data_IF_374059931792
#
_entry.id   IF_374059931792
#
_cell.length_a   1.000
_cell.length_b   1.000
_cell.length_c   1.000
_cell.angle_alpha   90.00
_cell.angle_beta   90.00
_cell.angle_gamma   90.00
#
_symmetry.space_group_name_H-M   'P 1'
#
loop_
_entity.id
_entity.type
_entity.pdbx_description
1 polymer ?
#
# COMPACT_ATOMS: atom_id res chain seq x y z
N UNK A 1 16.96 14.99 31.27
CA UNK A 1 17.14 15.49 29.49
C UNK A 1 17.99 16.47 29.33
N UNK A 2 19.42 15.99 29.14
CA UNK A 2 20.21 16.24 28.84
C UNK A 2 20.17 17.08 27.68
N UNK A 3 20.13 17.62 26.93
CA UNK A 3 20.59 18.25 25.50
C UNK A 3 21.65 17.92 25.47
N UNK A 4 22.14 16.90 25.22
CA UNK A 4 23.92 16.44 24.53
C UNK A 4 23.48 17.08 23.28
N UNK A 5 23.80 18.07 23.06
CA UNK A 5 23.60 18.44 21.78
C UNK A 5 24.53 18.10 20.45
N UNK A 6 24.41 17.12 20.19
CA UNK A 6 25.17 15.99 19.19
C UNK A 6 25.29 17.59 17.96
N UNK A 7 26.38 18.28 17.73
CA UNK A 7 26.15 19.42 16.41
C UNK A 7 25.61 18.70 15.25
N UNK A 8 24.63 18.82 14.62
CA UNK A 8 24.19 18.48 13.38
C UNK A 8 25.21 18.96 12.41
N UNK A 9 25.84 18.30 11.76
CA UNK A 9 26.90 18.61 10.70
C UNK A 9 26.62 18.61 9.17
N UNK A 10 25.88 19.39 9.11
CA UNK A 10 25.29 19.97 7.37
C UNK A 10 26.54 20.12 6.77
N UNK A 11 26.96 19.29 5.24
CA UNK A 11 28.05 19.81 4.29
C UNK A 11 27.28 20.68 3.82
N UNK A 12 27.36 21.96 4.01
CA UNK A 12 26.76 23.08 3.36
C UNK A 12 27.67 23.36 1.90
N UNK A 13 28.97 22.87 1.91
CA UNK A 13 29.18 23.00 0.67
C UNK A 13 28.96 22.16 -0.26
N UNK A 14 28.81 21.12 -0.38
CA UNK A 14 27.39 20.41 -1.12
C UNK A 14 26.22 20.65 -1.60
N UNK A 15 25.89 21.20 -0.53
CA UNK A 15 23.99 21.79 -0.91
C UNK A 15 23.65 23.01 -0.37
N UNK A 16 24.13 23.63 -1.97
CA UNK A 16 23.55 25.02 -2.34
C UNK A 16 22.04 25.33 -1.98
N UNK A 17 20.93 24.77 -2.44
CA UNK A 17 20.16 24.39 -1.91
C UNK A 17 19.38 24.42 -0.55
N UNK A 18 20.26 24.58 0.32
CA UNK A 18 19.44 25.08 1.35
C UNK A 18 19.23 26.67 1.53
N UNK A 19 19.77 27.43 0.62
CA UNK A 19 19.68 28.83 0.81
C UNK A 19 18.03 28.83 -0.13
N UNK A 20 17.61 27.97 -0.55
CA UNK A 20 16.48 27.67 -1.42
C UNK A 20 15.84 26.08 -1.01
N UNK A 21 15.15 26.25 -0.38
CA UNK A 21 14.35 25.13 0.20
C UNK A 21 13.13 24.78 -0.60
N UNK A 22 13.08 24.04 -1.33
CA UNK A 22 11.73 23.20 -2.12
C UNK A 22 11.43 21.98 -1.94
N UNK A 23 10.21 22.00 -2.59
CA UNK A 23 9.67 19.71 -2.24
C UNK A 23 10.98 19.34 -2.82
N UNK A 24 11.56 18.06 -2.19
CA UNK A 24 12.33 16.99 -2.44
C UNK A 24 13.74 17.61 -2.59
N UNK A 25 14.39 18.84 -2.07
CA UNK A 25 15.49 19.20 -1.81
C UNK A 25 16.04 18.95 -0.49
N UNK A 26 17.31 18.82 -0.36
CA UNK A 26 18.31 18.44 1.03
C UNK A 26 17.73 19.71 1.59
N UNK A 27 17.83 21.11 1.81
CA UNK A 27 17.16 22.21 2.11
C UNK A 27 16.31 22.22 2.62
N UNK A 28 15.02 22.01 1.96
CA UNK A 28 13.62 21.56 3.10
C UNK A 28 13.81 20.23 3.85
N UNK A 29 14.19 19.07 3.75
CA UNK A 29 14.66 17.88 4.71
C UNK A 29 14.86 18.72 5.69
N UNK A 30 15.97 19.79 5.92
CA UNK A 30 17.05 20.21 7.30
C UNK A 30 15.93 21.32 7.92
N UNK A 31 15.28 22.08 7.16
CA UNK A 31 14.21 22.90 7.84
C UNK A 31 13.82 21.56 8.96
N UNK A 32 12.96 20.73 8.17
CA UNK A 32 12.00 19.52 8.94
C UNK A 32 13.00 19.32 10.20
N UNK A 33 14.00 18.45 10.11
CA UNK A 33 14.80 17.85 11.19
C UNK A 33 15.36 18.85 12.16
N UNK A 34 15.45 20.17 11.78
CA UNK A 34 15.84 21.10 12.60
C UNK A 34 14.62 21.51 13.57
N UNK A 35 13.40 21.31 13.18
CA UNK A 35 11.99 21.72 13.88
C UNK A 35 11.93 20.53 14.67
N UNK A 36 12.17 19.21 13.94
CA UNK A 36 12.17 17.97 14.96
C UNK A 36 13.33 17.81 16.48
N UNK A 37 14.36 18.79 16.15
CA UNK A 37 15.41 18.95 17.30
C UNK A 37 14.73 19.78 17.78
N UNK A 38 13.82 20.96 17.91
CA UNK A 38 13.24 22.28 18.31
C UNK A 38 12.19 21.64 19.34
N UNK A 39 11.30 20.16 18.73
CA UNK A 39 10.14 19.65 19.26
C UNK A 39 10.71 18.50 20.52
N UNK A 40 12.18 18.45 20.15
CA UNK A 40 12.61 17.22 21.47
C UNK A 40 12.95 15.85 21.00
N UNK A 41 12.97 15.86 19.04
CA UNK A 41 13.69 14.23 18.50
C UNK A 41 14.60 14.71 18.86
N UNK A 42 15.37 13.38 18.87
CA UNK A 42 16.42 12.71 18.71
C UNK A 42 17.31 12.42 17.55
N UNK A 43 18.40 12.48 16.62
CA UNK A 43 18.95 11.47 16.02
C UNK A 43 18.37 10.04 16.54
N UNK A 44 18.54 8.97 15.83
CA UNK A 44 18.30 7.66 16.20
C UNK A 44 19.43 7.36 16.81
N UNK A 45 20.61 7.53 16.14
CA UNK A 45 21.63 6.54 16.36
C UNK A 45 22.55 7.61 17.22
N UNK A 46 23.34 7.10 18.33
CA UNK A 46 24.33 7.85 19.09
C UNK A 46 25.66 7.68 18.27
N UNK A 47 25.99 9.15 17.93
CA UNK A 47 27.29 9.44 17.20
C UNK A 47 27.88 9.76 18.10
N UNK A 48 28.44 8.75 18.92
CA UNK A 48 29.15 9.75 19.64
C UNK A 48 30.69 9.42 19.56
N UNK A 49 31.10 9.46 18.31
CA UNK A 49 32.44 9.64 17.70
C UNK A 49 33.27 10.63 17.13
N UNK A 50 31.64 11.64 16.55
CA UNK A 50 32.09 13.07 15.98
C UNK A 50 32.59 13.65 17.26
N UNK A 51 34.08 13.99 17.34
CA UNK A 51 34.60 14.54 17.63
C UNK A 51 34.32 15.48 18.30
N UNK A 52 34.23 15.82 19.77
CA UNK A 52 34.03 17.51 20.63
C UNK A 52 34.63 18.54 20.20
N UNK A 53 35.57 18.57 19.16
CA UNK A 53 36.60 19.60 19.25
C UNK A 53 36.34 20.39 17.48
N UNK A 54 35.51 21.45 17.54
CA UNK A 54 35.03 22.43 16.93
C UNK A 54 36.49 23.09 16.31
N UNK A 55 37.69 22.97 16.61
CA UNK A 55 38.59 24.15 16.01
C UNK A 55 39.78 22.51 15.47
N UNK A 56 39.19 21.45 15.61
CA UNK A 56 40.30 20.48 15.10
C UNK A 56 40.32 21.11 13.38
N UNK A 57 41.89 20.88 12.77
CA UNK A 57 41.49 20.73 10.95
C UNK A 57 40.83 19.11 10.77
N UNK A 58 40.43 17.68 11.66
CA UNK A 58 39.70 17.10 11.34
C UNK A 58 38.30 17.27 11.43
N UNK A 59 37.82 18.14 12.09
CA UNK A 59 36.72 18.75 12.21
C UNK A 59 35.63 19.45 10.74
N UNK A 60 36.41 19.85 9.92
CA UNK A 60 35.81 19.86 8.27
C UNK A 60 36.57 18.78 7.68
N UNK A 61 37.70 17.96 7.73
CA UNK A 61 37.71 16.61 6.97
C UNK A 61 37.22 15.44 7.63
N UNK A 62 35.59 15.70 7.06
CA UNK A 62 35.46 14.29 6.66
C UNK A 62 35.71 13.08 6.13
N UNK A 63 37.00 12.64 7.11
CA UNK A 63 37.47 11.59 6.29
C UNK A 63 36.35 10.33 6.45
N UNK A 64 35.42 10.14 4.87
CA UNK A 64 35.25 8.81 4.61
C UNK A 64 35.84 7.72 5.07
N UNK A 65 35.33 7.05 5.95
CA UNK A 65 35.96 6.28 6.75
C UNK A 65 36.17 6.07 8.42
N UNK A 66 35.37 7.18 8.99
CA UNK A 66 35.43 7.16 10.52
C UNK A 66 33.90 6.84 11.11
N UNK A 67 33.03 6.94 10.15
CA UNK A 67 31.19 6.57 10.04
C UNK A 67 30.82 5.99 8.98
N UNK A 68 30.26 4.34 9.63
CA UNK A 68 29.65 3.51 8.60
C UNK A 68 28.00 2.86 9.27
N UNK A 69 27.58 3.21 8.72
CA UNK A 69 25.83 2.83 8.99
C UNK A 69 25.83 1.66 9.93
N UNK A 70 26.09 -0.01 9.43
CA UNK A 70 26.63 -0.64 10.01
C UNK A 70 27.39 -1.16 11.88
N UNK A 71 27.60 0.27 12.08
CA UNK A 71 28.34 0.41 13.06
C UNK A 71 28.18 1.80 13.99
N UNK A 72 27.17 2.41 13.68
CA UNK A 72 26.79 3.68 14.47
C UNK A 72 25.38 3.57 14.47
N UNK A 73 24.29 2.83 13.41
CA UNK A 73 22.99 3.00 13.51
C UNK A 73 22.87 2.12 14.42
N UNK A 74 21.46 2.31 15.16
CA UNK A 74 21.20 1.64 16.23
C UNK A 74 20.53 0.31 15.82
N UNK A 75 19.59 0.53 15.15
CA UNK A 75 18.40 0.07 14.15
C UNK A 75 18.68 0.03 12.59
N UNK A 76 18.07 -0.89 11.81
CA UNK A 76 18.39 -1.39 10.71
C UNK A 76 17.40 0.24 9.84
N UNK A 77 16.35 0.30 10.42
CA UNK A 77 15.49 1.41 10.00
C UNK A 77 15.81 2.70 10.47
N UNK A 78 16.77 2.87 11.00
CA UNK A 78 17.82 4.46 11.10
C UNK A 78 18.42 5.01 9.53
N UNK A 79 17.42 5.23 8.84
CA UNK A 79 17.38 5.79 7.57
C UNK A 79 16.31 6.71 7.33
N UNK A 80 16.83 7.53 6.05
CA UNK A 80 15.89 8.23 5.48
C UNK A 80 14.75 8.00 4.81
N UNK A 81 14.54 6.69 5.02
CA UNK A 81 13.04 5.99 4.59
C UNK A 81 12.09 6.40 5.58
N UNK A 82 12.70 6.39 7.02
CA UNK A 82 11.80 5.78 7.95
C UNK A 82 11.72 7.75 8.58
N UNK A 83 12.73 8.37 9.03
CA UNK A 83 12.54 9.70 9.62
C UNK A 83 13.63 10.50 8.97
N UNK A 84 13.24 11.82 9.21
CA UNK A 84 14.04 12.85 8.50
C UNK A 84 15.15 12.67 9.45
N UNK A 85 15.11 12.69 10.84
CA UNK A 85 16.32 12.52 11.80
C UNK A 85 17.37 11.63 11.70
N UNK A 86 17.60 10.89 10.33
CA UNK A 86 18.36 9.65 10.09
C UNK A 86 19.62 10.76 9.17
N UNK A 87 20.79 10.39 9.72
CA UNK A 87 22.01 11.00 8.96
C UNK A 87 22.15 9.57 7.31
N UNK A 88 21.56 8.16 7.88
CA UNK A 88 21.74 7.85 6.32
C UNK A 88 20.73 7.49 5.13
N UNK A 89 21.49 7.21 4.21
CA UNK A 89 20.45 7.25 3.12
C UNK A 89 19.18 5.93 2.96
N UNK A 90 18.25 6.07 2.86
CA UNK A 90 17.08 5.23 2.29
C UNK A 90 17.45 3.92 1.68
N UNK A 91 18.88 4.15 0.63
CA UNK A 91 19.13 2.86 0.18
C UNK A 91 19.83 1.63 1.07
N UNK A 92 20.17 2.22 2.32
CA UNK A 92 20.55 0.67 3.15
C UNK A 92 19.12 0.07 4.21
N UNK A 93 18.03 0.55 3.50
CA UNK A 93 16.69 -0.24 3.87
C UNK A 93 15.81 -0.51 2.65
N UNK A 94 16.61 -0.49 1.36
CA UNK A 94 16.40 -1.19 -0.08
C UNK A 94 14.92 0.04 -0.93
N UNK A 95 14.70 0.97 -0.22
CA UNK A 95 14.45 2.53 -0.72
C UNK A 95 14.93 2.75 -1.67
N UNK A 96 14.67 3.60 -2.92
CA UNK A 96 15.05 4.59 -3.36
C UNK A 96 14.54 5.67 -3.68
N UNK A 97 15.09 7.19 -4.01
CA UNK A 97 14.67 8.41 -3.42
C UNK A 97 15.18 9.01 -4.60
N UNK A 98 16.26 7.92 -5.66
CA UNK A 98 16.58 8.87 -6.84
C UNK A 98 17.10 10.13 -6.37
N UNK A 99 17.75 10.23 -5.30
CA UNK A 99 18.36 10.92 -4.56
C UNK A 99 18.46 12.52 -4.37
N UNK A 100 16.60 12.51 -4.32
CA UNK A 100 16.13 13.46 -3.71
C UNK A 100 15.57 13.03 -2.14
N UNK A 101 14.98 13.97 -1.40
CA UNK A 101 15.14 14.27 -0.12
C UNK A 101 13.67 14.07 0.61
N UNK A 102 13.30 13.89 1.37
CA UNK A 102 11.92 13.72 2.33
C UNK A 102 11.42 15.14 2.93
N UNK A 103 11.22 16.07 2.22
CA UNK A 103 10.52 17.26 2.89
C UNK A 103 9.23 17.24 3.79
N UNK A 104 8.72 16.47 4.82
CA UNK A 104 7.89 16.31 5.92
C UNK A 104 8.37 15.26 6.77
N UNK A 105 7.67 15.07 8.32
CA UNK A 105 7.61 14.18 8.94
C UNK A 105 7.71 12.98 8.57
N UNK A 106 8.52 12.28 8.16
CA UNK A 106 8.24 10.15 8.05
C UNK A 106 7.81 9.76 9.56
N UNK A 107 7.42 8.28 8.98
CA UNK A 107 6.72 7.17 9.80
C UNK A 107 6.74 6.70 11.12
N UNK A 108 8.55 7.35 10.96
CA UNK A 108 9.16 7.20 12.64
C UNK A 108 9.00 8.84 13.45
N UNK A 109 8.93 9.26 12.43
CA UNK A 109 8.93 10.90 13.20
C UNK A 109 7.61 11.32 13.29
N UNK A 110 6.87 10.85 12.88
CA UNK A 110 4.75 11.14 13.11
C UNK A 110 4.76 10.06 14.30
N UNK A 111 5.46 9.19 14.83
CA UNK A 111 5.00 8.20 15.74
C UNK A 111 6.01 8.63 17.12
N UNK A 112 7.20 9.07 16.75
CA UNK A 112 7.87 9.81 17.87
C UNK A 112 7.25 10.70 18.39
N UNK A 113 6.94 11.51 17.43
CA UNK A 113 5.92 13.20 18.29
C UNK A 113 4.60 12.95 18.36
N UNK A 114 4.70 12.16 18.27
CA UNK A 114 2.60 12.04 18.85
C UNK A 114 3.33 10.89 20.23
N UNK A 115 3.71 10.28 20.30
CA UNK A 115 4.58 9.91 22.05
C UNK A 115 4.56 11.32 22.78
N UNK A 116 5.54 12.23 22.14
CA UNK A 116 5.40 13.00 23.07
C UNK A 116 4.23 13.93 23.77
N UNK A 117 3.65 14.25 22.19
CA UNK A 117 2.19 15.70 22.16
C UNK A 117 1.00 15.25 22.10
N UNK A 118 0.70 13.06 22.04
CA UNK A 118 -0.24 13.31 21.04
C UNK A 118 -0.66 12.89 19.99
N UNK A 119 -1.60 12.38 19.37
CA UNK A 119 -2.01 12.16 18.07
C UNK A 119 -2.82 13.42 17.88
N UNK A 120 -2.90 14.30 16.77
CA UNK A 120 -4.11 15.17 16.41
C UNK A 120 -4.86 14.45 15.33
N UNK A 121 -6.04 14.29 16.10
CA UNK A 121 -7.96 13.65 15.85
C UNK A 121 -7.99 14.32 15.00
N UNK A 122 -7.91 15.46 15.10
CA UNK A 122 -8.74 16.82 13.91
C UNK A 122 -8.06 17.13 12.45
N UNK A 123 -7.03 16.42 12.35
CA UNK A 123 -6.23 16.60 11.27
C UNK A 123 -7.07 15.57 10.08
N UNK A 124 -7.60 16.35 8.78
CA UNK A 124 -8.11 15.30 7.93
C UNK A 124 -9.22 14.78 7.90
N UNK A 125 -9.83 14.48 9.41
CA UNK A 125 -11.41 13.81 9.88
C UNK A 125 -12.38 13.84 8.73
N UNK A 126 -12.14 14.06 7.61
CA UNK A 126 -12.92 14.47 6.23
C UNK A 126 -12.50 13.14 4.75
N UNK A 127 -13.31 13.05 4.38
CA UNK A 127 -12.96 12.45 2.84
C UNK A 127 -11.64 13.43 2.48
N UNK A 128 -10.86 12.33 1.98
CA UNK A 128 -9.10 12.83 1.53
C UNK A 128 -8.81 12.30 0.66
N UNK A 129 -8.37 13.28 0.15
CA UNK A 129 -7.57 12.27 -1.40
C UNK A 129 -6.10 13.14 -1.42
N UNK A 130 -5.00 11.93 -1.60
CA UNK A 130 -3.67 12.09 -1.25
C UNK A 130 -3.17 12.21 -3.10
N UNK A 131 -2.28 12.53 -3.22
CA UNK A 131 -1.45 12.37 -4.41
C UNK A 131 -1.96 13.05 -5.52
N UNK A 132 -2.82 12.74 -6.67
CA UNK A 132 -3.36 13.51 -7.70
C UNK A 132 -4.43 13.97 -7.35
N UNK A 133 -5.32 14.80 -7.99
CA UNK A 133 -6.03 15.39 -7.88
C UNK A 133 -6.46 15.87 -6.07
N UNK A 134 -5.59 15.93 -5.19
CA UNK A 134 -5.34 15.76 -4.33
C UNK A 134 -6.75 17.18 -3.33
N UNK A 135 -7.48 17.13 -1.93
CA UNK A 135 -8.05 18.29 -1.81
C UNK A 135 -7.49 18.52 -0.23
N UNK A 136 -6.25 18.17 0.11
CA UNK A 136 -5.64 18.40 1.57
C UNK A 136 -5.13 19.61 1.30
N UNK A 137 -4.76 20.45 0.38
CA UNK A 137 -4.38 21.47 0.52
C UNK A 137 -2.93 21.74 0.67
N UNK A 138 -2.63 20.78 0.98
CA UNK A 138 -1.07 20.90 1.24
C UNK A 138 -0.53 20.44 -0.11
N UNK A 139 0.48 21.06 -0.47
CA UNK A 139 2.06 21.41 -1.74
C UNK A 139 2.77 19.31 -1.29
N UNK A 140 2.84 19.04 -0.07
CA UNK A 140 3.91 17.88 0.12
C UNK A 140 3.07 16.58 -0.18
N UNK A 141 1.28 16.97 -0.24
CA UNK A 141 0.27 15.75 -0.28
C UNK A 141 0.03 15.84 -1.55
N UNK A 142 0.04 16.51 -2.32
CA UNK A 142 -0.23 17.22 -3.67
C UNK A 142 0.67 15.84 -4.57
N UNK A 143 0.09 15.76 -5.85
CA UNK A 143 1.10 15.48 -6.87
C UNK A 143 0.93 16.08 -7.67
N UNK A 144 1.69 17.03 -8.93
CA UNK A 144 1.15 17.25 -9.87
C UNK A 144 1.79 16.71 -11.10
N UNK A 145 1.53 17.26 -12.35
CA UNK A 145 2.21 16.19 -13.62
C UNK A 145 3.73 16.31 -13.52
N UNK A 146 4.27 17.56 -13.64
CA UNK A 146 5.46 18.37 -13.98
C UNK A 146 6.49 18.01 -12.46
N UNK A 147 5.84 17.49 -11.00
CA UNK A 147 6.68 17.40 -9.92
C UNK A 147 7.42 15.65 -9.45
N UNK A 148 8.99 16.57 -9.74
CA UNK A 148 9.90 15.58 -9.77
C UNK A 148 9.84 14.00 -9.00
N UNK A 149 9.33 14.33 -7.38
CA UNK A 149 9.41 14.09 -6.79
C UNK A 149 8.24 13.45 -5.74
N UNK A 150 7.70 12.53 -4.99
CA UNK A 150 6.88 12.34 -3.75
C UNK A 150 7.29 11.36 -2.77
N UNK A 151 7.48 12.11 -1.82
CA UNK A 151 8.08 11.19 -0.91
C UNK A 151 7.28 12.40 0.75
N UNK A 152 6.61 10.85 1.23
CA UNK A 152 5.93 12.01 2.78
C UNK A 152 5.09 10.40 3.04
N UNK A 153 5.35 10.95 4.10
CA UNK A 153 4.16 10.19 5.23
C UNK A 153 2.86 9.96 5.41
N UNK A 154 1.62 9.66 5.27
CA UNK A 154 -0.07 9.93 5.52
C UNK A 154 -0.14 10.12 7.01
N UNK A 155 -0.37 11.13 7.52
CA UNK A 155 -1.21 11.07 8.82
C UNK A 155 -2.85 11.41 8.59
N UNK A 156 -3.48 10.36 8.71
CA UNK A 156 -5.32 10.83 8.65
C UNK A 156 -5.84 10.39 9.76
N UNK A 157 -6.55 11.23 10.18
CA UNK A 157 -7.27 10.92 11.32
C UNK A 157 -8.63 9.96 11.57
N UNK A 158 -9.40 10.42 10.31
CA UNK A 158 -11.16 9.42 10.19
C UNK A 158 -11.01 9.93 8.76
N UNK A 159 -12.39 9.39 8.32
CA UNK A 159 -12.72 10.22 6.43
C UNK A 159 -12.80 9.00 5.77
N UNK A 160 -13.27 8.75 4.71
CA UNK A 160 -12.81 7.46 3.53
C UNK A 160 -11.72 8.55 2.63
N UNK A 161 -10.73 7.60 2.83
CA UNK A 161 -9.86 8.16 2.39
C UNK A 161 -9.03 7.90 0.96
N UNK A 162 -8.55 8.21 -0.18
CA UNK A 162 -7.95 7.86 -1.12
C UNK A 162 -6.56 8.10 -1.63
N UNK A 163 -5.81 6.89 -2.28
CA UNK A 163 -4.63 7.28 -2.68
C UNK A 163 -4.77 7.52 -3.93
N UNK A 164 -4.43 8.50 -4.72
CA UNK A 164 -4.70 8.64 -6.28
C UNK A 164 -3.85 8.97 -6.77
N UNK A 165 -2.87 7.74 -7.61
CA UNK A 165 -1.52 7.93 -7.87
C UNK A 165 -2.22 7.81 -9.39
N UNK A 166 -2.75 7.56 -10.42
CA UNK A 166 -3.41 7.59 -11.44
C UNK A 166 -3.15 8.56 -12.94
N UNK A 167 -2.05 9.59 -12.41
CA UNK A 167 -1.22 10.27 -13.20
C UNK A 167 0.40 9.72 -13.72
N UNK A 168 0.39 8.48 -13.02
CA UNK A 168 1.94 7.73 -13.22
C UNK A 168 2.11 6.74 -14.37
N UNK A 169 2.79 6.47 -15.10
CA UNK A 169 3.14 5.88 -16.25
C UNK A 169 3.79 4.73 -15.85
N UNK A 170 4.63 4.46 -14.58
CA UNK A 170 5.93 3.34 -14.10
C UNK A 170 5.12 2.21 -13.05
N UNK A 171 5.17 0.89 -13.25
CA UNK A 171 4.69 0.15 -12.65
C UNK A 171 4.79 0.33 -11.30
N UNK A 172 3.73 0.41 -10.22
CA UNK A 172 3.73 0.72 -9.08
C UNK A 172 3.44 -0.39 -7.82
N UNK A 173 3.76 -0.29 -6.44
CA UNK A 173 3.22 -0.81 -5.75
C UNK A 173 2.41 0.02 -4.69
N UNK A 174 1.40 -0.15 -4.30
CA UNK A 174 0.52 0.38 -3.41
C UNK A 174 -0.27 -0.23 -2.64
N UNK A 175 0.53 -0.15 -1.20
CA UNK A 175 -0.27 -0.89 0.48
C UNK A 175 -1.21 -0.01 0.81
N UNK A 176 -2.08 -0.24 1.09
CA UNK A 176 -2.85 0.59 1.98
C UNK A 176 -3.57 0.24 3.18
N UNK A 177 -2.28 -0.81 3.71
CA UNK A 177 -2.16 -1.02 5.47
C UNK A 177 -1.52 -0.24 6.03
N UNK A 178 -1.78 0.06 7.59
CA UNK A 178 -1.06 1.17 7.82
C UNK A 178 0.39 0.54 8.18
N UNK A 179 1.28 1.32 8.83
CA UNK A 179 3.02 1.55 9.14
C UNK A 179 3.54 0.79 8.26
N UNK A 180 2.99 0.91 6.47
CA UNK A 180 3.13 0.21 5.31
C UNK A 180 4.19 1.17 4.32
N UNK A 181 4.73 0.76 3.55
CA UNK A 181 5.56 1.37 2.00
C UNK A 181 4.37 1.34 1.24
N UNK A 182 5.00 2.23 0.26
CA UNK A 182 4.44 1.95 -1.39
C UNK A 182 5.59 2.36 -2.29
N UNK A 183 5.68 1.48 -3.24
CA UNK A 183 6.69 2.36 -4.40
C UNK A 183 5.66 3.11 -5.73
N UNK A 184 6.23 4.53 -5.48
CA UNK A 184 4.79 4.80 -6.26
C UNK A 184 6.08 6.14 -7.21
N UNK A 185 5.34 6.44 -8.85
CA UNK A 185 5.74 6.78 -9.70
C UNK A 185 7.25 6.65 -9.46
N UNK A 186 7.99 5.01 -9.68
CA UNK A 186 9.63 4.74 -10.52
C UNK A 186 10.03 5.21 -9.23
N UNK A 187 9.74 5.62 -8.12
CA UNK A 187 10.74 5.67 -6.30
C UNK A 187 10.26 4.36 -5.61
N UNK A 188 11.07 4.46 -4.72
CA UNK A 188 11.24 3.25 -4.52
C UNK A 188 10.75 3.29 -2.55
N UNK A 189 9.82 2.66 -1.93
CA UNK A 189 9.57 2.85 -0.52
C UNK A 189 9.30 4.48 0.07
N UNK A 190 8.67 5.15 -1.08
CA UNK A 190 8.59 6.40 -1.03
C UNK A 190 7.29 6.85 -0.27
N UNK A 191 6.20 6.21 -0.26
CA UNK A 191 4.96 6.61 0.02
C UNK A 191 4.87 5.74 0.96
N UNK A 192 4.47 6.47 2.69
CA UNK A 192 3.99 5.39 3.72
C UNK A 192 2.45 5.62 4.30
N UNK A 193 1.83 4.97 5.09
CA UNK A 193 1.23 5.57 6.03
C UNK A 193 1.58 5.20 7.33
N UNK A 194 1.25 6.42 8.37
CA UNK A 194 1.25 6.28 9.37
C UNK A 194 1.18 5.00 10.11
N UNK A 195 1.19 4.43 11.50
CA UNK A 195 0.33 3.90 12.32
C UNK A 195 -1.11 3.84 12.60
N UNK A 196 -1.79 3.33 12.22
CA UNK A 196 -3.15 3.31 13.20
C UNK A 196 -3.94 4.18 12.05
N UNK A 197 -3.48 4.61 10.67
CA UNK A 197 -4.26 5.30 9.80
C UNK A 197 -4.71 4.27 9.10
N UNK A 198 -6.19 4.63 8.53
CA UNK A 198 -6.91 3.65 7.42
C UNK A 198 -7.00 4.71 6.06
N UNK A 199 -6.60 3.95 5.03
CA UNK A 199 -7.06 4.55 4.02
C UNK A 199 -7.68 3.66 3.57
N UNK A 200 -9.04 3.95 2.54
CA UNK A 200 -9.86 3.42 1.63
C UNK A 200 -9.60 2.71 0.85
N UNK A 201 -8.89 3.36 -0.14
CA UNK A 201 -8.97 3.39 -1.70
C UNK A 201 -7.74 3.91 -2.39
N UNK A 202 -7.62 3.10 -3.77
CA UNK A 202 -6.52 3.33 -4.24
C UNK A 202 -6.88 3.22 -5.33
N UNK A 203 -6.01 4.16 -6.48
CA UNK A 203 -6.31 4.45 -8.13
C UNK A 203 -5.09 4.07 -8.34
N UNK A 204 -4.62 2.74 -8.81
CA UNK A 204 -3.00 3.10 -9.89
C UNK A 204 -3.16 4.00 -11.30
N UNK A 205 -2.19 3.59 -11.73
CA UNK A 205 -1.96 4.34 -12.77
C UNK A 205 -1.93 3.77 -14.35
N UNK A 206 -0.69 3.91 -15.56
CA UNK A 206 -0.91 3.39 -16.54
C UNK A 206 0.05 2.37 -16.66
N UNK A 207 1.10 2.12 -15.54
CA UNK A 207 2.23 0.83 -15.34
C UNK A 207 0.93 -0.25 -15.24
N UNK A 208 1.69 -1.51 -14.75
CA UNK A 208 1.57 -2.81 -14.51
C UNK A 208 1.33 -2.14 -13.02
N UNK A 209 0.46 -2.29 -12.30
CA UNK A 209 0.75 -2.48 -10.48
C UNK A 209 0.47 -3.22 -9.58
N UNK A 210 0.61 -3.25 -8.77
CA UNK A 210 0.16 -4.22 -7.75
C UNK A 210 -0.44 -3.35 -6.56
N UNK A 211 -1.53 -3.85 -6.18
CA UNK A 211 -2.74 -2.84 -5.28
C UNK A 211 -2.70 -3.80 -4.17
N UNK A 212 -2.31 -3.50 -3.10
CA UNK A 212 -3.02 -4.08 -1.67
C UNK A 212 -3.47 -3.49 -0.59
N UNK A 213 -5.21 -4.05 -0.83
CA UNK A 213 -5.76 -3.00 0.16
C UNK A 213 -5.73 -3.88 1.71
N UNK A 214 -6.52 -3.27 2.48
CA UNK A 214 -6.51 -3.82 3.78
C UNK A 214 -7.61 -4.32 4.34
N UNK A 215 -7.84 -4.23 5.94
CA UNK A 215 -8.60 -4.67 6.57
C UNK A 215 -10.19 -3.92 6.39
N UNK A 216 -10.35 -2.95 6.06
CA UNK A 216 -11.69 -2.36 5.56
C UNK A 216 -12.03 -2.66 4.45
N UNK A 217 -12.99 -2.08 4.00
CA UNK A 217 -13.80 -2.41 2.96
C UNK A 217 -13.33 -1.17 1.97
N UNK A 218 -12.47 -1.70 0.99
CA UNK A 218 -11.66 -0.82 0.22
C UNK A 218 -12.33 -0.92 -1.58
N UNK A 219 -12.27 0.62 -1.87
CA UNK A 219 -12.44 0.54 -3.19
C UNK A 219 -11.13 0.57 -4.06
N UNK A 220 -10.82 -0.23 -4.86
CA UNK A 220 -9.61 -0.33 -5.70
C UNK A 220 -9.65 -0.32 -7.24
N UNK A 221 -9.10 0.94 -7.84
CA UNK A 221 -8.96 0.98 -9.19
C UNK A 221 -7.40 0.30 -9.89
N UNK A 222 -7.24 -0.78 -10.74
CA UNK A 222 -6.09 -0.59 -11.22
C UNK A 222 -5.45 0.63 -12.24
N UNK A 223 -5.91 0.33 -13.00
CA UNK A 223 -6.27 2.02 -13.74
C UNK A 223 -5.87 1.59 -15.07
N UNK A 224 -4.81 1.85 -16.06
CA UNK A 224 -4.77 1.17 -16.86
C UNK A 224 -3.73 0.21 -17.30
N UNK A 225 -3.35 -0.72 -17.83
CA UNK A 225 -2.19 -1.88 -17.57
C UNK A 225 -3.01 -3.16 -17.51
N UNK A 226 -1.80 -3.85 -16.83
CA UNK A 226 -2.24 -5.56 -16.40
C UNK A 226 -1.67 -5.59 -15.13
N UNK A 227 -2.85 -5.12 -13.97
CA UNK A 227 -2.29 -4.75 -12.61
C UNK A 227 -2.74 -6.00 -11.79
N UNK A 228 -2.22 -6.01 -10.71
CA UNK A 228 -2.16 -7.57 -9.30
C UNK A 228 -3.48 -6.29 -8.47
N UNK A 229 -4.69 -7.17 -7.91
CA UNK A 229 -5.78 -6.31 -6.86
C UNK A 229 -5.58 -7.56 -6.00
N UNK A 230 -5.39 -6.74 -4.43
CA UNK A 230 -6.29 -7.82 -3.43
C UNK A 230 -6.88 -6.91 -3.07
N UNK A 231 -7.88 -7.43 -2.83
CA UNK A 231 -8.69 -6.56 -1.67
C UNK A 231 -8.31 -6.77 -0.64
N UNK A 232 -7.83 -7.50 0.12
CA UNK A 232 -7.85 -8.18 1.70
C UNK A 232 -9.09 -8.66 2.27
N UNK A 233 -9.38 -8.03 3.84
CA UNK A 233 -10.33 -8.51 4.38
C UNK A 233 -11.59 -7.24 4.21
N UNK A 234 -12.23 -7.61 4.26
CA UNK A 234 -14.02 -6.85 4.29
C UNK A 234 -14.49 -6.68 3.00
N UNK A 235 -15.58 -5.98 2.79
CA UNK A 235 -16.48 -6.16 1.45
C UNK A 235 -15.85 -5.20 0.44
N UNK A 236 -15.10 -6.03 -0.69
CA UNK A 236 -14.07 -5.08 -1.48
C UNK A 236 -14.81 -4.55 -3.12
N UNK A 237 -14.85 -3.14 -3.65
CA UNK A 237 -15.29 -3.27 -4.42
C UNK A 237 -13.99 -3.00 -5.72
N UNK A 238 -13.60 -3.89 -6.25
CA UNK A 238 -12.76 -4.15 -7.72
C UNK A 238 -12.99 -3.70 -8.59
N UNK A 239 -11.73 -3.08 -9.42
CA UNK A 239 -12.05 -2.84 -10.74
C UNK A 239 -10.40 -2.98 -11.30
N UNK A 240 -10.44 -3.83 -12.68
CA UNK A 240 -9.29 -3.68 -13.22
C UNK A 240 -8.90 -2.36 -14.17
N UNK A 241 -9.75 -2.04 -14.38
CA UNK A 241 -9.68 -0.39 -14.98
C UNK A 241 -9.91 0.86 -14.37
N UNK A 242 -9.50 2.04 -14.58
CA UNK A 242 -9.98 3.24 -14.31
C UNK A 242 -11.67 4.04 -14.52
N UNK A 243 -11.69 3.55 -16.04
CA UNK A 243 -12.45 3.36 -16.33
C UNK A 243 -13.27 2.41 -17.22
N UNK A 244 -14.65 2.70 -16.48
CA UNK A 244 -15.79 1.97 -17.59
C UNK A 244 -16.34 1.52 -18.73
N UNK A 245 -15.70 0.93 -19.67
CA UNK A 245 -15.92 0.83 -21.10
C UNK A 245 -17.47 0.72 -21.22
N UNK A 246 -18.48 1.96 -21.20
CA UNK A 246 -19.61 0.92 -21.08
C UNK A 246 -20.08 0.14 -22.41
N UNK A 247 -19.40 -0.60 -23.19
CA UNK A 247 -19.41 -1.37 -24.10
C UNK A 247 -19.18 -2.33 -23.72
N UNK A 248 -18.52 -2.87 -22.86
CA UNK A 248 -18.39 -4.13 -22.05
C UNK A 248 -19.31 -4.94 -21.43
N UNK A 249 -19.95 -3.97 -20.73
CA UNK A 249 -21.07 -3.91 -19.94
C UNK A 249 -22.39 -3.95 -20.70
N UNK A 250 -22.95 -5.48 -21.41
CA UNK A 250 -24.31 -6.23 -22.04
C UNK A 250 -24.75 -6.82 -20.49
N UNK A 251 -25.11 -6.44 -19.44
CA UNK A 251 -26.32 -6.74 -19.07
C UNK A 251 -26.46 -6.09 -17.08
N UNK A 252 -25.26 -6.38 -17.08
CA UNK A 252 -25.13 -5.51 -15.43
C UNK A 252 -25.19 -4.03 -15.42
N UNK A 253 -25.96 -2.93 -16.26
CA UNK A 253 -25.74 -1.61 -16.07
C UNK A 253 -26.37 -1.28 -14.97
N UNK A 254 -27.60 -2.00 -14.59
CA UNK A 254 -28.45 -1.17 -13.12
C UNK A 254 -27.09 -1.37 -12.18
N UNK A 255 -26.67 -2.02 -11.78
CA UNK A 255 -25.63 -2.45 -10.74
C UNK A 255 -24.70 -1.30 -10.10
N UNK A 256 -24.03 -1.14 -11.95
CA UNK A 256 -22.67 -0.60 -11.76
C UNK A 256 -23.25 1.20 -11.99
N UNK A 257 -24.81 1.32 -12.34
CA UNK A 257 -25.20 2.92 -11.63
C UNK A 257 -25.53 2.61 -10.34
N UNK A 258 -25.67 1.95 -9.60
CA UNK A 258 -26.46 1.98 -8.03
C UNK A 258 -25.16 2.60 -7.35
N UNK A 259 -23.48 1.63 -7.73
CA UNK A 259 -22.75 1.98 -6.57
C UNK A 259 -21.61 3.01 -7.10
N UNK A 260 -22.11 3.76 -8.11
CA UNK A 260 -21.08 5.21 -8.44
C UNK A 260 -21.59 6.16 -7.50
N UNK A 261 -22.58 6.32 -6.25
CA UNK A 261 -22.84 7.25 -6.10
C UNK A 261 -23.37 6.79 -4.44
N UNK A 262 -22.97 5.41 -3.83
CA UNK A 262 -22.54 5.31 -2.56
C UNK A 262 -21.24 5.54 -2.16
N UNK A 263 -20.98 6.53 -1.12
CA UNK A 263 -20.11 6.04 0.18
C UNK A 263 -21.11 5.14 1.19
N UNK A 264 -20.20 4.04 1.07
CA UNK A 264 -20.69 3.01 1.95
C UNK A 264 -20.39 3.48 3.32
N UNK A 265 -21.53 3.45 4.40
CA UNK A 265 -21.34 3.97 5.70
C UNK A 265 -19.87 2.95 6.11
N UNK A 266 -19.04 3.95 7.33
CA UNK A 266 -18.00 3.48 7.59
C UNK A 266 -18.55 2.25 8.78
N UNK A 267 -18.01 1.09 8.32
CA UNK A 267 -17.78 0.21 9.59
C UNK A 267 -16.05 0.05 10.57
N UNK A 268 -16.67 0.66 11.83
CA UNK A 268 -15.37 0.05 12.55
C UNK A 268 -14.83 -1.05 12.36
N UNK A 269 -13.73 -1.23 11.60
CA UNK A 269 -12.78 -2.33 12.07
C UNK A 269 -12.87 -2.98 13.18
N UNK A 270 -12.28 -4.64 13.72
CA UNK A 270 -12.15 -5.24 14.43
C UNK A 270 -10.94 -4.88 14.34
N UNK A 271 -9.99 -5.12 15.40
CA UNK A 271 -8.59 -4.84 15.23
C UNK A 271 -7.87 -6.50 14.62
N UNK A 272 -7.58 -5.92 14.02
CA UNK A 272 -6.69 -7.35 13.11
C UNK A 272 -5.90 -8.09 14.58
N UNK A 273 -5.98 -9.24 14.31
CA UNK A 273 -4.68 -9.90 14.73
C UNK A 273 -3.53 -10.27 14.34
N UNK A 274 -2.35 -10.13 14.81
CA UNK A 274 -1.16 -9.89 14.45
C UNK A 274 -0.87 -10.64 12.91
N UNK A 275 -0.49 -10.10 11.79
CA UNK A 275 -0.60 -10.67 10.72
C UNK A 275 1.15 -11.24 11.24
N UNK A 276 1.22 -12.76 11.05
CA UNK A 276 2.10 -13.42 11.59
C UNK A 276 3.67 -13.56 10.33
N UNK A 277 4.69 -12.51 10.84
CA UNK A 277 5.42 -12.79 9.64
C UNK A 277 6.77 -14.43 9.53
N UNK A 278 6.43 -14.47 8.45
CA UNK A 278 8.15 -14.88 8.27
C UNK A 278 7.90 -15.65 6.61
N UNK A 279 8.53 -15.04 5.88
CA UNK A 279 9.47 -15.85 4.53
C UNK A 279 8.93 -17.00 3.72
N UNK A 280 8.12 -17.09 4.19
CA UNK A 280 6.91 -18.47 3.23
C UNK A 280 5.70 -17.70 2.50
N UNK A 281 5.40 -16.72 3.03
CA UNK A 281 4.14 -15.91 2.11
C UNK A 281 4.98 -15.02 1.15
N UNK A 282 5.87 -14.37 0.72
CA UNK A 282 6.37 -13.84 0.11
C UNK A 282 5.65 -14.54 -1.78
N UNK A 283 5.66 -15.65 -1.50
CA UNK A 283 5.54 -16.55 -2.65
C UNK A 283 3.73 -16.81 -3.06
N UNK A 284 3.16 -16.41 -1.50
CA UNK A 284 1.34 -16.58 -1.77
C UNK A 284 1.27 -15.76 -1.77
N UNK A 285 1.54 -14.42 -1.28
CA UNK A 285 0.97 -13.32 -1.77
C UNK A 285 1.41 -12.37 -3.13
N UNK A 286 2.67 -13.39 -3.56
CA UNK A 286 2.96 -12.55 -5.37
C UNK A 286 2.86 -14.23 -6.06
N UNK A 287 1.95 -14.46 -6.58
CA UNK A 287 1.88 -15.51 -7.49
C UNK A 287 2.70 -15.40 -8.67
N UNK A 288 3.12 -14.47 -9.24
CA UNK A 288 3.82 -13.90 -10.39
C UNK A 288 5.42 -14.10 -9.57
N UNK A 289 6.46 -14.59 -10.01
CA UNK A 289 8.33 -14.42 -9.73
C UNK A 289 8.27 -12.97 -10.44
N UNK A 290 9.36 -12.12 -9.41
CA UNK A 290 9.81 -10.69 -10.09
C UNK A 290 9.69 -10.77 -11.86
N UNK A 291 10.07 -11.33 -12.23
CA UNK A 291 10.20 -11.40 -13.56
C UNK A 291 8.92 -11.53 -14.49
N UNK A 292 7.93 -12.27 -14.16
CA UNK A 292 6.74 -12.40 -14.84
C UNK A 292 6.07 -11.14 -14.79
N UNK A 293 5.40 -10.65 -16.14
CA UNK A 293 4.54 -9.71 -15.96
C UNK A 293 3.32 -10.05 -16.72
N UNK A 294 1.88 -10.11 -15.87
CA UNK A 294 0.82 -9.92 -16.04
C UNK A 294 0.62 -9.64 -17.34
N UNK A 295 -0.39 -10.36 -17.90
CA UNK A 295 -0.72 -10.00 -19.78
C UNK A 295 -2.56 -9.16 -19.58
N UNK A 296 -2.95 -9.58 -17.88
CA UNK A 296 -4.17 -8.88 -17.94
C UNK A 296 -4.44 -8.44 -16.60
N UNK A 297 -5.48 -8.02 -15.87
CA UNK A 297 -5.73 -7.58 -14.99
C UNK A 297 -5.49 -9.11 -13.94
N UNK A 298 -5.26 -9.09 -12.57
CA UNK A 298 -5.56 -10.49 -11.91
C UNK A 298 -6.10 -9.95 -10.63
N UNK A 299 -7.39 -10.49 -9.98
CA UNK A 299 -8.20 -10.12 -8.80
C UNK A 299 -7.51 -11.52 -8.06
N UNK A 300 -6.93 -11.62 -6.79
CA UNK A 300 -5.81 -12.62 -5.84
C UNK A 300 -7.06 -12.93 -4.61
N UNK A 301 -6.75 -13.83 -4.49
CA UNK A 301 -7.58 -14.18 -3.17
C UNK A 301 -6.35 -15.37 -2.39
N UNK A 302 -6.23 -15.27 -1.20
CA UNK A 302 -5.38 -16.06 -0.40
C UNK A 302 -5.96 -16.76 0.60
N UNK A 303 -7.15 -16.32 1.06
CA UNK A 303 -8.11 -17.29 2.45
C UNK A 303 -9.76 -17.01 1.58
N UNK A 304 -10.33 -17.71 2.85
CA UNK A 304 -11.59 -17.42 2.45
C UNK A 304 -12.32 -16.92 3.18
N UNK A 305 -11.73 -16.13 4.40
CA UNK A 305 -12.19 -14.80 4.67
C UNK A 305 -12.01 -13.45 3.99
N UNK A 306 -11.35 -13.42 3.17
CA UNK A 306 -10.96 -12.01 2.35
C UNK A 306 -12.64 -12.33 1.75
N UNK A 307 -13.50 -12.97 1.25
CA UNK A 307 -14.90 -12.75 0.72
C UNK A 307 -15.42 -13.89 1.01
N UNK A 308 -16.18 -13.34 2.33
CA UNK A 308 -17.41 -13.88 2.91
C UNK A 308 -18.68 -13.88 2.17
N UNK A 309 -19.61 -14.97 2.27
CA UNK A 309 -20.91 -14.81 2.14
C UNK A 309 -21.97 -13.86 2.16
N UNK A 310 -21.17 -12.84 3.71
CA UNK A 310 -22.47 -11.78 3.93
C UNK A 310 -21.75 -10.92 3.91
N UNK A 311 -20.77 -10.77 3.19
CA UNK A 311 -19.79 -9.23 3.04
C UNK A 311 -18.89 -9.77 1.68
N UNK A 312 -19.04 -10.29 0.40
CA UNK A 312 -18.91 -10.48 -1.07
C UNK A 312 -18.15 -9.37 -1.43
N UNK A 313 -16.98 -9.67 -2.06
CA UNK A 313 -16.17 -8.97 -3.05
C UNK A 313 -16.86 -8.72 -4.18
N UNK A 314 -16.80 -7.93 -4.72
CA UNK A 314 -17.31 -6.80 -5.69
C UNK A 314 -16.38 -6.76 -7.10
N UNK A 315 -16.36 -7.35 -8.35
CA UNK A 315 -15.84 -7.68 -9.27
C UNK A 315 -16.00 -6.44 -10.46
N UNK A 316 -16.37 -5.53 -10.82
CA UNK A 316 -16.95 -4.93 -11.20
C UNK A 316 -16.91 -4.72 -12.80
N UNK A 317 -15.75 -5.16 -13.58
CA UNK A 317 -15.14 -4.07 -14.94
C UNK A 317 -14.67 -5.87 -15.32
N UNK A 318 -14.86 -7.25 -14.59
CA UNK A 318 -14.18 -8.10 -15.36
C UNK A 318 -14.67 -8.36 -16.51
N UNK A 319 -12.93 -8.82 -17.65
CA UNK A 319 -13.16 -8.87 -19.18
C UNK A 319 -13.32 -10.52 -19.28
N UNK A 320 -14.41 -11.32 -19.49
CA UNK A 320 -13.89 -12.92 -19.75
C UNK A 320 -13.04 -13.31 -20.63
N UNK A 321 -12.41 -13.85 -20.66
CA UNK A 321 -10.90 -14.39 -21.52
C UNK A 321 -9.89 -13.55 -21.26
N UNK A 322 -9.71 -12.85 -20.75
CA UNK A 322 -8.70 -11.55 -20.10
C UNK A 322 -8.53 -11.48 -18.83
N UNK A 323 -9.06 -10.90 -18.05
CA UNK A 323 -8.75 -11.14 -16.75
C UNK A 323 -8.73 -12.18 -16.03
N UNK A 324 -7.95 -12.27 -14.91
CA UNK A 324 -8.22 -13.65 -14.20
C UNK A 324 -8.56 -13.20 -12.87
N UNK A 325 -9.25 -14.40 -12.36
CA UNK A 325 -9.10 -14.80 -10.87
C UNK A 325 -8.36 -15.75 -9.88
N UNK A 326 -7.31 -15.28 -9.47
CA UNK A 326 -6.50 -15.90 -9.02
C UNK A 326 -6.81 -16.37 -7.71
N UNK A 327 -7.21 -18.11 -7.48
CA UNK A 327 -7.54 -18.50 -6.14
C UNK A 327 -6.49 -19.50 -5.49
N UNK A 328 -5.07 -19.67 -6.14
CA UNK A 328 -4.19 -20.66 -6.05
C UNK A 328 -3.64 -20.95 -4.81
N UNK A 329 -3.25 -19.31 -4.18
CA UNK A 329 -3.06 -19.35 -2.49
C UNK A 329 -3.72 -19.89 -1.57
N UNK A 330 -5.40 -20.23 -1.61
CA UNK A 330 -6.10 -20.84 -1.05
C UNK A 330 -5.91 -22.30 -1.34
N UNK A 331 -6.06 -22.63 -2.55
CA UNK A 331 -5.60 -23.82 -2.93
C UNK A 331 -4.43 -24.54 -2.11
N UNK A 332 -3.33 -23.76 -2.51
CA UNK A 332 -1.58 -24.53 -1.86
C UNK A 332 -2.03 -24.25 0.05
N UNK A 333 -2.70 -23.31 0.48
CA UNK A 333 -2.89 -23.43 2.32
C UNK A 333 -3.41 -24.19 2.02
N UNK A 334 -4.71 -25.18 1.40
CA UNK A 334 -5.60 -25.92 1.56
C UNK A 334 -4.83 -27.72 1.70
N UNK A 335 -3.96 -27.29 0.84
CA UNK A 335 -3.04 -28.74 0.02
C UNK A 335 -2.13 -28.85 1.31
N UNK A 336 -1.49 -27.74 1.72
CA UNK A 336 -0.47 -27.99 2.87
C UNK A 336 -1.04 -28.46 4.03
N UNK A 337 -2.14 -28.07 4.65
CA UNK A 337 -2.66 -28.36 5.74
C UNK A 337 -3.48 -30.35 5.90
N UNK A 338 -4.17 -30.49 4.43
CA UNK A 338 -4.73 -31.56 4.47
C UNK A 338 -3.94 -32.31 3.51
N UNK A 339 -3.00 -32.28 2.70
CA UNK A 339 -1.95 -32.80 1.48
C UNK A 339 -3.19 -33.62 0.46
N UNK A 340 -4.31 -33.14 0.17
CA UNK A 340 -5.00 -32.36 -1.20
C UNK A 340 -3.86 -32.13 -2.19
N UNK A 341 -4.60 -32.11 -3.47
CA UNK A 341 -3.75 -31.45 -4.71
C UNK A 341 -4.64 -30.51 -5.12
N UNK A 342 -5.79 -30.61 -5.34
CA UNK A 342 -6.64 -30.28 -6.22
C UNK A 342 -8.33 -29.96 -5.29
N UNK A 343 -8.33 -29.25 -4.57
CA UNK A 343 -9.46 -29.05 -3.06
C UNK A 343 -10.26 -28.04 -4.08
N UNK A 344 -9.79 -27.25 -4.70
CA UNK A 344 -10.81 -26.53 -5.52
C UNK A 344 -10.59 -27.00 -7.06
N UNK A 345 -12.14 -27.34 -7.14
CA UNK A 345 -12.74 -28.09 -8.32
C UNK A 345 -14.28 -27.29 -9.14
N UNK A 346 -13.95 -27.38 -9.77
CA UNK A 346 -15.91 -26.59 -10.66
C UNK A 346 -16.76 -27.69 -10.57
N UNK A 347 -17.79 -27.15 -10.29
CA UNK A 347 -19.17 -28.01 -10.35
C UNK A 347 -20.60 -27.41 -10.68
N UNK A 348 -21.76 -28.41 -10.80
CA UNK A 348 -22.92 -27.66 -11.49
C UNK A 348 -23.25 -26.90 -9.97
N UNK A 349 -23.40 -27.86 -9.44
CA UNK A 349 -23.81 -27.74 -7.74
C UNK A 349 -23.47 -28.42 -7.19
N UNK A 350 -23.21 -27.44 -5.64
CA UNK A 350 -22.98 -28.36 -4.42
C UNK A 350 -23.74 -29.65 -4.34
N UNK A 351 -22.60 -30.52 -3.63
CA UNK A 351 -23.38 -31.65 -3.12
C UNK A 351 -22.49 -31.91 -1.78
N UNK A 352 -22.19 -30.87 -1.28
CA UNK A 352 -21.50 -31.18 0.40
C UNK A 352 -20.12 -31.78 0.32
N UNK A 353 -19.33 -31.67 -0.71
CA UNK A 353 -18.23 -31.86 -0.89
C UNK A 353 -17.19 -30.43 -0.28
N UNK A 354 -16.30 -30.47 0.57
CA UNK A 354 -15.21 -29.60 0.27
C UNK A 354 -14.53 -29.11 -0.65
N UNK A 355 -14.25 -27.74 -1.51
CA UNK A 355 -13.61 -27.63 -2.37
C UNK A 355 -14.57 -27.34 -3.54
N UNK A 356 -15.62 -27.59 -3.40
CA UNK A 356 -16.47 -27.83 -4.66
C UNK A 356 -16.70 -26.06 -5.11
N UNK A 357 -16.80 -25.62 -6.39
CA UNK A 357 -16.88 -24.66 -6.35
C UNK A 357 -17.99 -24.18 -7.75
N UNK A 358 -18.84 -23.39 -7.60
CA UNK A 358 -20.08 -22.79 -8.60
C UNK A 358 -19.95 -21.56 -9.03
N UNK A 359 -20.05 -21.25 -10.31
CA UNK A 359 -20.50 -20.61 -10.81
C UNK A 359 -21.79 -20.07 -11.10
N UNK A 360 -22.61 -18.96 -10.51
CA UNK A 360 -24.12 -19.28 -11.07
C UNK A 360 -24.46 -17.65 -11.11
N UNK A 361 -25.03 -17.54 -12.18
CA UNK A 361 -25.59 -15.99 -12.46
C UNK A 361 -27.36 -15.52 -11.08
N UNK A 362 -26.77 -14.50 -10.31
CA UNK A 362 -28.14 -14.14 -9.69
C UNK A 362 -28.57 -13.14 -10.22
N UNK A 363 -30.07 -12.86 -10.37
CA UNK A 363 -30.76 -12.08 -11.07
C UNK A 363 -31.30 -11.36 -10.52
N UNK A 364 -31.02 -11.29 -8.96
CA UNK A 364 -31.33 -9.98 -8.04
C UNK A 364 -30.44 -9.56 -8.33
N UNK A 365 -29.05 -9.31 -7.82
CA UNK A 365 -28.32 -8.42 -7.94
C UNK A 365 -27.39 -8.46 -9.30
N UNK A 366 -27.64 -9.06 -9.65
CA UNK A 366 -27.27 -9.12 -11.92
C UNK A 366 -25.93 -9.42 -11.67
N UNK A 367 -25.06 -10.39 -10.71
CA UNK A 367 -23.96 -10.53 -10.84
C UNK A 367 -23.73 -12.08 -10.97
N UNK A 368 -22.80 -12.53 -11.28
CA UNK A 368 -22.01 -14.23 -12.01
C UNK A 368 -21.70 -14.00 -10.27
N UNK A 369 -22.16 -15.53 -9.32
CA UNK A 369 -21.42 -15.49 -8.03
C UNK A 369 -20.45 -16.36 -8.26
N UNK A 370 -19.08 -16.72 -7.87
CA UNK A 370 -18.40 -17.29 -8.16
C UNK A 370 -18.44 -17.65 -6.47
N UNK A 371 -18.85 -19.16 -6.02
CA UNK A 371 -19.19 -19.64 -4.78
C UNK A 371 -17.99 -21.20 -4.55
N UNK A 372 -17.66 -20.95 -3.12
CA UNK A 372 -16.79 -21.93 -2.33
C UNK A 372 -17.27 -22.51 -1.73
N UNK A 373 -17.34 -24.13 -1.64
CA UNK A 373 -18.24 -24.86 -0.09
C UNK A 373 -16.26 -25.18 -0.13
N UNK A 374 -16.25 -24.77 1.33
CA UNK A 374 -14.73 -24.85 2.06
C UNK A 374 -15.10 -26.23 3.43
N UNK A 375 -16.19 -26.45 3.79
CA UNK A 375 -16.54 -27.58 4.39
C UNK A 375 -17.55 -28.47 3.67
N UNK A 376 -17.97 -29.63 4.99
CA UNK A 376 -18.95 -30.97 4.54
C UNK A 376 -20.62 -30.52 4.30
N UNK A 377 -20.39 -28.74 4.21
CA UNK A 377 -22.03 -28.30 3.97
C UNK A 377 -22.35 -27.94 2.88
N UNK A 378 -23.66 -27.17 2.79
CA UNK A 378 -24.39 -26.74 1.27
C UNK A 378 -24.12 -25.63 1.12
N UNK A 379 -23.74 -24.88 2.35
CA UNK A 379 -23.42 -23.51 2.15
C UNK A 379 -22.39 -23.21 1.28
N UNK A 380 -22.59 -21.95 0.42
CA UNK A 380 -21.09 -21.57 0.48
C UNK A 380 -20.07 -20.68 1.55
N UNK A 381 -18.87 -21.06 1.78
CA UNK A 381 -18.14 -20.41 2.97
C UNK A 381 -17.23 -19.29 2.38
N UNK A 382 -17.58 -18.91 0.86
CA UNK A 382 -16.57 -17.73 -0.11
C UNK A 382 -16.97 -17.50 -1.49
N UNK A 383 -17.49 -16.05 -1.42
CA UNK A 383 -18.87 -15.66 -2.27
C UNK A 383 -17.50 -14.69 -2.97
N UNK A 384 -17.59 -14.43 -4.53
CA UNK A 384 -17.21 -13.22 -4.54
C UNK A 384 -18.24 -13.00 -5.98
N UNK A 385 -18.84 -11.80 -5.96
CA UNK A 385 -19.54 -11.33 -7.12
C UNK A 385 -18.59 -10.79 -8.44
N UNK A 386 -19.36 -11.04 -9.30
CA UNK A 386 -18.30 -10.45 -10.93
C UNK A 386 -19.73 -10.47 -12.05
N UNK A 387 -19.24 -9.21 -12.25
CA UNK A 387 -20.10 -8.22 -13.28
C UNK A 387 -20.36 -8.70 -14.45
N UNK A 388 -19.38 -9.55 -14.86
CA UNK A 388 -19.21 -10.54 -16.15
C UNK A 388 -19.35 -11.97 -15.89
N UNK A 389 -19.62 -12.86 -16.68
CA UNK A 389 -19.84 -14.59 -16.75
C UNK A 389 -18.20 -14.49 -16.73
N UNK A 390 -17.51 -15.69 -16.12
CA UNK A 390 -16.14 -16.12 -15.87
C UNK A 390 -15.79 -17.42 -16.36
N UNK A 391 -14.77 -17.89 -17.51
CA UNK A 391 -15.20 -18.85 -18.13
C UNK A 391 -13.95 -19.76 -17.20
N UNK A 392 -14.65 -20.89 -16.55
CA UNK A 392 -13.83 -21.82 -15.81
C UNK A 392 -12.24 -21.87 -16.20
N UNK A 393 -12.06 -22.45 -18.17
CA UNK A 393 -11.06 -23.06 -18.50
C UNK A 393 -9.97 -22.02 -19.08
N UNK A 394 -10.32 -20.66 -18.91
CA UNK A 394 -9.30 -19.52 -19.12
C UNK A 394 -9.29 -18.49 -18.25
N UNK A 395 -10.19 -18.40 -17.24
CA UNK A 395 -10.21 -17.02 -15.95
C UNK A 395 -9.67 -17.31 -14.39
N UNK A 396 -9.68 -18.37 -14.46
CA UNK A 396 -9.13 -18.76 -13.00
C UNK A 396 -7.46 -19.04 -13.17
N UNK A 397 -7.12 -19.62 -11.72
CA UNK A 397 -5.38 -19.73 -11.29
C UNK A 397 -5.61 -20.34 -9.89
N UNK A 398 -5.65 -21.88 -10.33
CA UNK A 398 -6.10 -22.78 -8.77
C UNK A 398 -4.95 -23.46 -8.77
#
# INVERSE_FOLDING_TARGET
MHLDSIPCVFDLYKHNDILQPEKGNYGQMVLVHQIGHALGLSHPGNFTNIASDIYSPDYLQWKKGRLSFWKEARYLEDTRQYTVMSNWSEKYTNADFHGAYPYTPLIDDIYAIQQLYGANMEARKEDTVYGFNSNTDKDYYSIKANDKVAIFSIWDADGNDSLDFSGYHQDQKINLNPDSFSDVGGLKGNISIARDVIIENAIGGKGNDIIIGNASNNIIKGGAGSDIIYGGMGQDTLWGENNIELSALTKSIAAILSYTFFTLPYQKPQQPEQIITTNNLNKLLFPFSENETPTSNVFVYTTFAESLPTSPDMIMDFRTNKDKIDLSAINVRHNIAHKDKNFIHFVEKFRGVPGETVISYNDKDHFYHVSINADDNLEPDFVIKVAADAVVASDFIV
#
